data_IF_687418725197
#
_entry.id   IF_687418725197
#
_cell.length_a   1.000
_cell.length_b   1.000
_cell.length_c   1.000
_cell.angle_alpha   90.00
_cell.angle_beta   90.00
_cell.angle_gamma   90.00
#
_symmetry.space_group_name_H-M   'P 1'
#
loop_
_entity.id
_entity.type
_entity.pdbx_description
1 polymer ?
#
# COMPACT_ATOMS: atom_id res chain seq x y z
N UNK A 1 27.33 74.06 -1.31
CA UNK A 1 26.92 73.25 -2.39
C UNK A 1 27.94 71.93 -2.36
N UNK A 2 27.49 71.11 -1.19
CA UNK A 2 25.92 70.68 -1.26
C UNK A 2 25.58 69.40 -2.49
N UNK A 3 25.56 68.75 -2.60
CA UNK A 3 24.98 67.45 -2.11
C UNK A 3 25.24 65.95 -2.09
N UNK A 4 25.32 65.16 -0.79
CA UNK A 4 25.86 64.09 -0.89
C UNK A 4 24.34 63.13 -1.16
N UNK A 5 24.40 62.10 -2.34
CA UNK A 5 22.73 61.21 -2.63
C UNK A 5 23.40 59.84 -2.19
N UNK A 6 22.99 58.97 -1.48
CA UNK A 6 22.80 57.93 -0.90
C UNK A 6 21.62 57.47 -1.76
N UNK A 7 21.93 56.28 -2.59
CA UNK A 7 20.75 55.45 -2.74
C UNK A 7 20.88 53.70 -3.27
N UNK A 8 20.65 53.05 -1.91
CA UNK A 8 19.67 51.77 -2.08
C UNK A 8 20.23 51.09 -2.84
N UNK A 9 20.51 49.46 -2.53
CA UNK A 9 20.73 48.14 -3.62
C UNK A 9 19.28 47.57 -3.22
N UNK A 10 19.02 46.94 -5.17
CA UNK A 10 18.39 46.20 -5.31
C UNK A 10 18.57 45.33 -6.45
N UNK A 11 18.96 44.33 -6.54
CA UNK A 11 18.68 43.30 -7.49
C UNK A 11 19.08 41.77 -6.70
N UNK A 12 17.41 41.35 -6.38
CA UNK A 12 16.87 40.41 -6.23
C UNK A 12 17.00 38.97 -7.14
N UNK A 13 17.97 38.13 -6.96
CA UNK A 13 18.55 36.89 -7.63
C UNK A 13 17.08 36.24 -7.36
N UNK A 14 16.09 35.95 -8.35
CA UNK A 14 14.61 35.12 -7.63
C UNK A 14 15.60 33.49 -7.94
N UNK A 15 16.13 32.51 -6.72
CA UNK A 15 15.49 31.65 -6.81
C UNK A 15 14.37 31.48 -6.61
N UNK A 16 13.49 30.92 -7.70
CA UNK A 16 12.22 30.14 -7.24
C UNK A 16 12.50 28.71 -6.33
N UNK A 17 12.64 28.71 -5.09
CA UNK A 17 12.09 27.40 -4.16
C UNK A 17 10.95 27.24 -4.25
N UNK A 18 10.53 26.49 -4.93
CA UNK A 18 8.89 25.56 -4.55
C UNK A 18 8.76 25.22 -3.29
N UNK A 19 8.22 26.21 -2.70
CA UNK A 19 7.52 26.26 -1.25
C UNK A 19 6.35 25.19 -1.23
N UNK A 20 6.73 23.91 -0.61
CA UNK A 20 5.40 23.52 -0.34
C UNK A 20 5.26 23.57 0.84
N UNK A 21 4.08 23.97 1.13
CA UNK A 21 3.40 24.66 2.24
C UNK A 21 3.18 23.27 3.18
N UNK A 22 4.20 23.34 3.71
CA UNK A 22 4.01 22.04 4.99
C UNK A 22 2.78 22.61 6.08
N UNK A 23 1.73 21.97 6.11
CA UNK A 23 0.60 22.74 7.38
C UNK A 23 1.14 21.88 8.61
N UNK A 24 1.16 22.16 9.75
CA UNK A 24 1.73 22.24 10.86
C UNK A 24 0.82 21.23 11.62
N UNK A 25 1.22 19.79 11.65
CA UNK A 25 0.75 18.31 12.34
C UNK A 25 1.33 17.42 11.87
N UNK A 26 2.18 17.32 11.00
CA UNK A 26 2.79 15.68 10.87
C UNK A 26 4.58 15.82 10.52
N UNK A 27 5.11 15.25 11.72
CA UNK A 27 6.71 15.04 11.65
C UNK A 27 6.57 14.13 10.96
N UNK A 28 6.57 14.13 9.94
CA UNK A 28 7.62 12.64 8.81
C UNK A 28 8.93 12.12 9.34
N UNK A 29 8.58 12.41 10.77
CA UNK A 29 10.19 11.55 11.35
C UNK A 29 9.19 10.85 12.10
N UNK A 30 8.29 10.14 11.81
CA UNK A 30 7.69 9.39 13.30
C UNK A 30 7.75 7.90 12.40
N UNK A 31 7.78 7.08 11.00
CA UNK A 31 7.96 6.16 10.78
C UNK A 31 9.60 5.43 10.38
N UNK A 32 10.16 6.54 10.43
CA UNK A 32 11.58 6.46 9.93
C UNK A 32 12.69 5.62 10.93
N UNK A 33 12.13 5.41 11.94
CA UNK A 33 12.09 4.34 13.57
C UNK A 33 12.24 2.98 13.28
N UNK A 34 11.25 2.95 12.77
CA UNK A 34 11.68 0.62 12.64
C UNK A 34 12.05 0.18 11.43
N UNK A 35 11.81 1.05 10.51
CA UNK A 35 12.44 0.12 8.91
C UNK A 35 11.82 1.19 7.68
N UNK A 36 12.79 1.08 6.93
CA UNK A 36 11.94 1.24 5.61
C UNK A 36 12.21 0.25 4.22
N UNK A 37 11.36 -0.26 3.62
CA UNK A 37 11.57 -0.77 2.39
C UNK A 37 11.10 -0.23 1.05
N UNK A 38 12.03 -0.72 0.14
CA UNK A 38 11.34 0.13 -1.86
C UNK A 38 10.32 -0.88 -1.72
N UNK A 39 9.28 -0.94 -2.53
CA UNK A 39 8.14 -1.42 -2.61
C UNK A 39 8.05 -0.94 -4.21
N UNK A 40 7.97 -2.48 -5.34
CA UNK A 40 7.65 -2.65 -6.46
C UNK A 40 6.76 -3.17 -6.55
N UNK A 41 5.79 -2.95 -7.51
CA UNK A 41 4.52 -3.79 -7.45
C UNK A 41 3.35 -3.07 -9.35
N UNK A 42 2.78 -3.85 -8.60
CA UNK A 42 1.41 -3.56 -9.84
C UNK A 42 -0.02 -3.57 -9.51
N UNK A 43 -0.61 -2.73 -9.10
CA UNK A 43 -2.09 -2.72 -8.78
C UNK A 43 -3.06 -2.97 -10.32
N UNK A 44 -3.98 -3.34 -9.96
CA UNK A 44 -4.98 -4.00 -10.83
C UNK A 44 -6.39 -2.66 -10.55
N UNK A 45 -7.32 -1.94 -11.34
CA UNK A 45 -7.94 -1.29 -10.71
C UNK A 45 -9.39 -1.50 -12.17
N UNK A 46 -10.52 -1.55 -10.98
CA UNK A 46 -11.87 -2.09 -11.69
C UNK A 46 -13.01 -1.05 -11.30
N UNK A 47 -13.72 -0.40 -11.64
CA UNK A 47 -13.96 0.08 -13.38
C UNK A 47 -13.09 0.79 -13.40
N UNK A 48 -11.88 1.23 -14.45
CA UNK A 48 -11.17 1.94 -14.86
C UNK A 48 -10.63 3.18 -14.71
N UNK A 49 -9.93 3.52 -13.71
CA UNK A 49 -9.81 5.73 -13.81
C UNK A 49 -10.02 6.37 -15.12
N UNK A 50 -10.91 7.19 -14.83
CA UNK A 50 -11.11 7.96 -15.56
C UNK A 50 -10.38 9.69 -15.44
N UNK A 51 -10.80 10.59 -15.70
CA UNK A 51 -11.28 11.90 -15.69
C UNK A 51 -11.93 12.59 -15.07
N UNK A 52 -13.10 11.51 -14.67
CA UNK A 52 -14.28 11.89 -13.62
C UNK A 52 -14.24 10.98 -12.36
N UNK A 53 -14.39 11.26 -11.45
CA UNK A 53 -14.29 10.49 -10.13
C UNK A 53 -15.43 9.74 -10.25
N UNK A 54 -14.91 8.73 -9.32
CA UNK A 54 -15.84 7.36 -9.76
C UNK A 54 -15.14 6.55 -8.86
N UNK A 55 -16.16 5.62 -7.84
CA UNK A 55 -16.11 4.22 -7.47
C UNK A 55 -15.48 3.40 -7.69
N UNK A 56 -14.39 2.86 -7.37
CA UNK A 56 -13.10 1.50 -7.87
C UNK A 56 -13.11 0.49 -6.49
N UNK A 57 -12.75 -0.86 -7.32
CA UNK A 57 -12.11 -1.53 -6.63
C UNK A 57 -10.67 -2.06 -6.75
N UNK A 58 -9.70 -2.29 -5.95
CA UNK A 58 -8.51 -2.21 -6.84
C UNK A 58 -7.68 -3.75 -5.83
N UNK A 59 -7.18 -4.48 -6.75
CA UNK A 59 -5.99 -5.14 -6.65
C UNK A 59 -4.58 -5.06 -6.19
N UNK A 60 -3.30 -5.24 -5.28
CA UNK A 60 -2.08 -5.12 -5.85
C UNK A 60 -1.29 -6.30 -5.39
N UNK A 61 0.09 -6.32 -5.80
CA UNK A 61 0.79 -7.29 -5.48
C UNK A 61 2.23 -6.35 -5.88
N UNK A 62 3.23 -6.43 -4.57
CA UNK A 62 4.63 -6.23 -4.63
C UNK A 62 5.93 -6.74 -4.24
N UNK A 63 6.96 -6.53 -4.09
CA UNK A 63 7.77 -6.90 -3.92
C UNK A 63 8.34 -5.67 -2.91
N UNK A 64 9.32 -5.76 -1.64
CA UNK A 64 9.61 -5.09 -1.09
C UNK A 64 10.87 -5.39 -0.96
N UNK A 65 11.95 -4.69 -0.72
CA UNK A 65 13.07 -4.99 -1.05
C UNK A 65 14.12 -3.98 -0.51
N UNK A 66 14.95 -4.13 -0.36
CA UNK A 66 16.35 -2.85 0.14
C UNK A 66 16.31 -2.57 2.08
N UNK A 67 15.04 -3.42 2.49
CA UNK A 67 14.59 -3.14 3.64
C UNK A 67 15.32 -3.25 4.86
N UNK A 68 15.78 -1.60 5.15
CA UNK A 68 16.67 -1.11 6.20
C UNK A 68 16.15 -0.65 7.88
N UNK A 69 16.42 -1.18 8.66
CA UNK A 69 16.16 -1.08 10.25
C UNK A 69 16.98 -1.12 10.95
N UNK A 70 16.82 -0.58 12.16
CA UNK A 70 17.99 -0.25 13.31
C UNK A 70 17.51 -1.64 14.31
N UNK A 71 16.27 -2.04 13.97
CA UNK A 71 15.94 -3.56 14.90
C UNK A 71 16.16 -4.23 14.73
N UNK A 72 17.10 -5.39 15.70
CA UNK A 72 17.62 -6.33 15.73
C UNK A 72 16.67 -7.53 14.83
N UNK A 73 16.81 -8.26 14.27
CA UNK A 73 15.90 -9.10 13.29
C UNK A 73 14.61 -8.70 12.46
N UNK A 74 14.79 -7.96 12.18
CA UNK A 74 14.22 -6.74 11.13
C UNK A 74 14.20 -7.43 10.08
N UNK A 75 12.93 -8.25 8.71
CA UNK A 75 13.02 -8.67 7.90
C UNK A 75 13.39 -7.43 6.85
N UNK A 76 14.66 -8.19 5.82
CA UNK A 76 15.06 -7.13 4.58
C UNK A 76 14.69 -7.28 3.57
N UNK A 77 13.73 -8.17 3.39
CA UNK A 77 12.70 -8.21 2.27
C UNK A 77 11.69 -9.04 2.79
N UNK A 78 10.24 -9.03 1.50
CA UNK A 78 8.91 -9.64 1.38
C UNK A 78 8.07 -9.44 0.72
N UNK A 79 7.02 -9.69 0.46
CA UNK A 79 6.35 -9.16 -0.31
C UNK A 79 4.73 -8.66 0.29
N UNK A 80 4.31 -7.88 -0.36
CA UNK A 80 3.20 -7.11 0.04
C UNK A 80 1.74 -7.62 -1.12
N UNK A 81 0.48 -7.85 -0.38
CA UNK A 81 -0.49 -7.87 -1.73
C UNK A 81 -1.89 -6.96 -0.91
N UNK A 82 -2.71 -6.95 -1.41
CA UNK A 82 -4.09 -7.00 -1.23
C UNK A 82 -5.19 -6.84 -1.93
N UNK A 83 -6.32 -7.50 -1.91
CA UNK A 83 -7.49 -7.71 -2.94
C UNK A 83 -7.11 -8.91 -3.43
N UNK A 84 -6.15 -9.72 -3.47
CA UNK A 84 -5.88 -10.96 -4.70
C UNK A 84 -6.05 -12.10 -3.52
N UNK A 85 -6.47 -14.00 -4.33
CA UNK A 85 -6.66 -14.46 -3.94
C UNK A 85 -5.65 -15.32 -3.59
N UNK A 86 -5.58 -15.80 -1.93
CA UNK A 86 -4.37 -16.66 -1.60
C UNK A 86 -4.65 -18.02 -1.94
N UNK A 87 -3.65 -19.12 -2.12
CA UNK A 87 -4.22 -20.31 -1.95
C UNK A 87 -3.65 -20.79 -0.03
N UNK A 88 -4.68 -21.46 0.50
CA UNK A 88 -4.58 -21.83 2.29
C UNK A 88 -4.74 -23.12 2.04
N UNK A 89 -3.75 -23.67 3.11
CA UNK A 89 -4.24 -25.14 3.30
C UNK A 89 -4.93 -25.47 4.22
N UNK A 90 -6.34 -26.20 4.20
CA UNK A 90 -7.02 -26.40 5.17
C UNK A 90 -7.82 -27.60 5.43
N UNK A 91 -8.72 -27.74 6.33
CA UNK A 91 -9.11 -29.05 6.51
C UNK A 91 -10.40 -29.04 6.13
N UNK A 92 -10.54 -30.19 4.66
CA UNK A 92 -11.51 -30.38 4.09
C UNK A 92 -11.89 -31.52 4.55
N UNK A 93 -13.95 -31.09 4.61
CA UNK A 93 -14.67 -32.60 5.00
C UNK A 93 -15.93 -33.11 3.91
N UNK A 94 -15.49 -33.95 3.25
CA UNK A 94 -15.67 -34.65 2.72
C UNK A 94 -16.56 -36.00 2.30
N UNK A 95 -17.17 -36.05 1.47
CA UNK A 95 -18.32 -37.50 2.30
C UNK A 95 -17.16 -38.98 2.33
N UNK A 96 -16.41 -38.89 1.81
CA UNK A 96 -15.46 -40.21 2.22
C UNK A 96 -14.60 -39.60 3.83
N UNK A 97 -14.88 -38.57 4.48
CA UNK A 97 -13.82 -38.22 5.33
C UNK A 97 -13.47 -37.01 5.46
N UNK A 98 -12.29 -36.48 6.54
CA UNK A 98 -11.49 -35.68 6.36
C UNK A 98 -10.07 -35.68 5.72
N UNK A 99 -9.74 -34.56 5.01
CA UNK A 99 -8.20 -34.61 4.55
C UNK A 99 -7.84 -33.25 4.38
N UNK A 100 -6.47 -33.16 4.28
CA UNK A 100 -6.17 -31.33 4.03
C UNK A 100 -6.51 -31.48 2.76
N UNK A 101 -6.56 -30.01 1.77
CA UNK A 101 -6.36 -30.16 0.92
C UNK A 101 -5.93 -28.39 1.03
N UNK A 102 -5.58 -27.93 -0.61
CA UNK A 102 -5.60 -26.37 -0.68
C UNK A 102 -6.63 -25.88 -1.46
N UNK A 103 -7.27 -24.51 -1.35
CA UNK A 103 -8.36 -23.61 -1.74
C UNK A 103 -7.80 -22.35 -1.56
N UNK A 104 -8.44 -21.50 -2.10
CA UNK A 104 -8.42 -20.39 -2.55
C UNK A 104 -8.98 -19.71 -1.15
N UNK A 105 -8.81 -18.24 -0.91
CA UNK A 105 -9.42 -17.67 0.10
C UNK A 105 -9.08 -16.11 -0.82
N UNK A 106 -9.89 -14.87 -0.62
CA UNK A 106 -9.80 -14.10 -1.27
C UNK A 106 -9.63 -12.75 0.07
N UNK A 107 -8.74 -12.09 -0.15
CA UNK A 107 -8.08 -11.02 0.70
C UNK A 107 -9.35 -9.91 0.51
N UNK A 108 -10.01 -9.21 1.75
CA UNK A 108 -10.74 -8.09 1.85
C UNK A 108 -10.19 -7.00 0.62
N UNK A 109 -11.36 -6.69 -0.32
CA UNK A 109 -11.38 -6.34 -1.80
C UNK A 109 -10.92 -4.50 -0.89
N UNK A 110 -9.89 -3.78 -1.58
CA UNK A 110 -10.04 -2.56 -1.07
C UNK A 110 -10.35 -1.56 -2.40
N UNK A 111 -10.89 -0.74 -1.59
CA UNK A 111 -11.92 0.12 -2.38
C UNK A 111 -11.06 1.99 -2.41
N UNK A 112 -12.05 2.25 -3.46
CA UNK A 112 -11.65 3.98 -3.56
C UNK A 112 -12.53 4.73 -4.44
N UNK A 113 -12.37 5.86 -3.95
CA UNK A 113 -13.22 7.21 -4.73
C UNK A 113 -11.82 8.05 -5.45
N UNK A 114 -12.41 8.83 -6.80
CA UNK A 114 -11.76 9.15 -7.46
C UNK A 114 -11.61 9.01 -8.95
N UNK A 115 -10.45 9.84 -9.47
CA UNK A 115 -10.07 10.23 -11.28
C UNK A 115 -8.58 9.88 -10.75
N UNK A 116 -7.84 9.89 -12.15
CA UNK A 116 -6.73 10.04 -11.97
C UNK A 116 -5.85 11.16 -11.92
N UNK A 117 -6.75 12.16 -11.49
CA UNK A 117 -6.22 13.41 -10.96
C UNK A 117 -6.10 13.62 -9.51
N UNK A 118 -6.90 13.02 -8.26
CA UNK A 118 -6.97 12.63 -7.03
C UNK A 118 -7.92 11.24 -6.34
N UNK A 119 -7.19 10.76 -5.84
CA UNK A 119 -8.72 9.60 -5.48
C UNK A 119 -7.74 9.51 -3.81
N UNK A 120 -9.08 8.80 -3.28
CA UNK A 120 -8.70 8.50 -1.97
C UNK A 120 -9.38 7.16 -1.92
N UNK A 121 -8.38 5.85 -1.11
CA UNK A 121 -8.37 4.58 -1.06
C UNK A 121 -8.31 4.10 0.41
N UNK A 122 -8.94 3.16 0.83
CA UNK A 122 -8.69 2.30 1.65
C UNK A 122 -8.63 0.81 1.38
N UNK A 123 -8.10 0.15 2.30
CA UNK A 123 -7.76 -1.91 2.20
C UNK A 123 -7.18 -2.15 3.48
N UNK A 124 -7.01 -3.61 3.13
CA UNK A 124 -6.17 -4.07 4.61
C UNK A 124 -4.29 -4.36 3.55
N UNK A 125 -3.74 -4.67 3.93
CA UNK A 125 -2.77 -4.94 3.13
C UNK A 125 -2.03 -6.45 3.45
N UNK A 126 -1.68 -7.25 3.18
CA UNK A 126 -0.54 -8.37 3.55
C UNK A 126 0.76 -8.02 3.38
N UNK A 127 1.66 -8.05 4.60
CA UNK A 127 3.09 -8.04 4.29
C UNK A 127 3.40 -10.15 4.51
N UNK A 128 4.46 -10.21 3.62
CA UNK A 128 5.18 -11.64 3.92
C UNK A 128 6.33 -11.24 3.65
N UNK A 129 6.76 -11.79 5.08
CA UNK A 129 8.84 -10.94 4.82
C UNK A 129 8.92 -12.72 4.40
N UNK A 130 10.32 -12.30 4.63
CA UNK A 130 11.55 -13.37 3.88
C UNK A 130 11.59 -14.70 4.68
N UNK A 131 11.62 -14.43 6.20
CA UNK A 131 11.97 -15.13 7.00
C UNK A 131 10.29 -16.28 7.02
N UNK A 132 9.21 -15.34 6.28
CA UNK A 132 7.91 -16.71 6.57
C UNK A 132 7.30 -16.01 7.17
N UNK A 133 7.13 -14.52 7.95
CA UNK A 133 6.30 -14.49 9.26
C UNK A 133 5.55 -12.83 8.39
N UNK A 134 4.54 -12.93 8.94
CA UNK A 134 3.39 -12.24 8.35
C UNK A 134 3.33 -10.89 9.20
N UNK A 135 2.73 -9.68 8.03
CA UNK A 135 2.44 -8.01 8.72
C UNK A 135 1.18 -7.91 8.24
N UNK A 136 0.07 -7.47 8.99
CA UNK A 136 -1.28 -6.81 8.32
C UNK A 136 -1.27 -5.23 8.56
N UNK A 137 -1.74 -4.77 7.74
CA UNK A 137 -1.69 -3.24 7.75
C UNK A 137 -2.80 -2.83 6.85
N UNK A 138 -3.79 -2.10 8.07
CA UNK A 138 -4.75 -1.43 7.57
C UNK A 138 -4.45 -0.27 7.31
N UNK A 139 -4.73 0.37 5.97
CA UNK A 139 -3.88 1.89 5.14
C UNK A 139 -5.52 2.50 4.83
N UNK A 140 -5.11 3.59 4.57
CA UNK A 140 -5.99 4.85 3.62
C UNK A 140 -4.80 5.32 2.84
N UNK A 141 -5.29 5.80 1.76
CA UNK A 141 -4.32 6.44 0.99
C UNK A 141 -4.91 8.05 0.24
N UNK A 142 -3.85 8.72 0.01
CA UNK A 142 -4.53 9.87 -0.94
C UNK A 142 -3.82 10.32 -2.22
N UNK A 143 -4.56 9.56 -3.06
CA UNK A 143 -3.51 10.35 -4.10
C UNK A 143 -3.79 11.90 -5.20
N UNK A 144 -2.58 12.31 -5.20
CA UNK A 144 -2.89 13.48 -6.47
C UNK A 144 -1.48 13.22 -7.20
N UNK A 145 -2.44 13.33 -8.53
CA UNK A 145 -1.96 12.88 -9.78
C UNK A 145 -1.13 11.65 -10.04
N UNK A 146 0.05 10.92 -10.19
CA UNK A 146 0.99 10.29 -10.18
C UNK A 146 1.64 10.24 -8.53
N UNK A 147 1.49 10.64 -7.36
CA UNK A 147 1.73 10.89 -5.83
C UNK A 147 0.82 9.85 -5.26
N UNK A 148 1.54 9.25 -4.89
CA UNK A 148 0.18 8.60 -3.21
C UNK A 148 0.55 8.38 -1.61
N UNK A 149 0.18 9.08 -1.24
CA UNK A 149 0.72 9.22 0.37
C UNK A 149 -0.42 8.00 0.78
N UNK A 150 0.19 7.07 1.48
CA UNK A 150 -0.26 6.33 2.17
C UNK A 150 0.17 6.72 3.92
N UNK A 151 -1.71 6.40 4.42
CA UNK A 151 -1.16 6.34 6.08
C UNK A 151 -1.83 4.65 6.94
N UNK A 152 -1.40 4.41 7.10
CA UNK A 152 -1.80 3.20 8.22
C UNK A 152 -1.60 2.56 9.51
N UNK A 153 -1.92 1.63 9.92
CA UNK A 153 -1.49 0.82 11.39
C UNK A 153 -1.08 -0.92 11.37
N UNK A 154 -0.42 -1.35 12.01
CA UNK A 154 -0.41 -2.60 11.78
C UNK A 154 -1.78 -2.86 12.70
N UNK A 155 -2.27 -4.26 12.13
CA UNK A 155 -3.47 -4.54 12.95
C UNK A 155 -2.68 -6.05 13.46
N UNK A 156 -4.29 -7.08 14.07
CA UNK A 156 -3.37 -8.07 14.73
C UNK A 156 -3.33 -9.31 14.02
N UNK A 157 -3.89 -8.82 12.77
CA UNK A 157 -4.52 -9.84 11.53
C UNK A 157 -5.30 -9.64 10.79
N UNK A 158 -6.05 -10.34 9.26
CA UNK A 158 -6.91 -10.19 8.51
C UNK A 158 -7.81 -10.99 8.52
N UNK A 159 -9.25 -11.12 7.63
CA UNK A 159 -10.20 -12.46 7.84
C UNK A 159 -10.01 -12.56 6.20
N UNK A 160 -9.99 -13.47 5.19
CA UNK A 160 -9.95 -14.01 4.04
C UNK A 160 -11.29 -14.46 4.22
N UNK A 161 -12.07 -14.37 2.80
CA UNK A 161 -13.36 -15.41 2.34
C UNK A 161 -13.02 -16.07 1.73
N UNK A 162 -13.87 -17.58 2.25
CA UNK A 162 -13.56 -18.61 1.39
C UNK A 162 -14.24 -18.06 -0.23
N UNK A 163 -13.46 -18.88 -1.44
CA UNK A 163 -13.53 -18.73 -2.96
C UNK A 163 -14.38 -20.31 -3.34
N UNK A 164 -15.69 -20.31 -2.78
CA UNK A 164 -16.39 -21.38 -3.07
C UNK A 164 -16.06 -22.18 -4.12
N UNK A 165 -16.10 -21.87 -5.46
CA UNK A 165 -15.34 -22.34 -6.59
C UNK A 165 -14.09 -23.06 -6.53
N UNK A 166 -12.72 -23.01 -5.38
CA UNK A 166 -11.83 -23.55 -5.26
C UNK A 166 -12.06 -24.92 -4.54
N UNK A 167 -12.96 -24.84 -3.74
CA UNK A 167 -13.20 -26.39 -3.36
C UNK A 167 -13.27 -27.27 -3.90
N UNK A 168 -12.61 -28.81 -3.93
CA UNK A 168 -13.02 -29.50 -4.55
C UNK A 168 -14.41 -30.39 -4.21
N UNK A 169 -15.14 -30.65 -5.63
CA UNK A 169 -16.36 -31.09 -5.75
C UNK A 169 -16.97 -32.23 -4.76
N UNK A 170 -17.89 -32.29 -3.80
CA UNK A 170 -18.14 -32.97 -2.54
C UNK A 170 -17.49 -33.07 -1.21
N UNK A 171 -16.80 -31.58 -1.47
CA UNK A 171 -16.19 -31.18 -0.06
C UNK A 171 -16.45 -29.89 0.46
N UNK A 172 -16.14 -29.41 1.99
CA UNK A 172 -16.42 -28.46 2.32
C UNK A 172 -15.51 -28.20 2.75
N UNK A 173 -15.20 -26.49 2.98
CA UNK A 173 -13.98 -25.73 3.69
C UNK A 173 -14.47 -24.79 4.90
N UNK A 174 -13.59 -24.43 5.77
CA UNK A 174 -13.59 -23.51 6.61
C UNK A 174 -14.43 -21.76 6.01
N UNK A 175 -15.42 -21.27 6.09
CA UNK A 175 -15.87 -20.08 5.03
C UNK A 175 -15.51 -18.90 5.38
N UNK A 176 -14.52 -18.94 6.33
CA UNK A 176 -13.21 -17.75 6.49
C UNK A 176 -11.96 -18.37 6.68
N UNK A 177 -10.48 -17.71 6.75
CA UNK A 177 -9.19 -17.93 7.02
C UNK A 177 -8.77 -16.97 7.31
N UNK A 178 -7.89 -16.94 8.72
CA UNK A 178 -7.31 -15.88 9.12
C UNK A 178 -5.99 -15.85 9.52
N UNK A 179 -5.40 -14.95 8.92
CA UNK A 179 -3.81 -14.89 9.00
C UNK A 179 -3.29 -13.82 9.70
N UNK A 180 -2.89 -13.87 10.54
CA UNK A 180 -2.52 -13.72 12.03
C UNK A 180 -0.69 -12.77 11.69
N UNK A 181 -0.93 -11.31 12.36
CA UNK A 181 0.09 -10.92 12.54
C UNK A 181 1.03 -11.15 12.99
N UNK A 182 2.29 -12.00 13.07
CA UNK A 182 3.07 -12.94 13.34
C UNK A 182 4.42 -12.45 13.56
N UNK A 183 4.97 -11.33 12.65
CA UNK A 183 6.42 -10.74 12.98
C UNK A 183 6.18 -9.71 14.34
N UNK A 184 7.55 -10.13 15.01
CA UNK A 184 7.30 -9.41 16.53
C UNK A 184 7.94 -8.49 16.29
N UNK A 185 9.01 -7.67 14.79
CA UNK A 185 9.43 -6.34 14.81
C UNK A 185 8.40 -5.70 14.70
N UNK A 186 7.38 -5.81 14.02
CA UNK A 186 6.16 -5.08 13.68
C UNK A 186 4.93 -5.17 14.36
N UNK A 187 4.35 -4.37 15.85
CA UNK A 187 3.72 -4.77 16.23
C UNK A 187 2.23 -4.22 16.14
N UNK A 188 1.27 -4.77 16.11
CA UNK A 188 -0.03 -4.41 16.65
C UNK A 188 -0.19 -2.80 17.17
N UNK A 189 -0.93 -1.39 16.30
CA UNK A 189 -0.57 -0.45 16.49
C UNK A 189 0.38 0.08 16.00
N UNK A 190 1.56 -0.38 15.49
CA UNK A 190 2.85 0.35 14.78
C UNK A 190 2.22 1.04 13.82
N UNK A 191 2.49 1.86 13.67
CA UNK A 191 2.37 3.24 12.14
C UNK A 191 3.06 2.64 11.06
N UNK A 192 1.95 2.93 9.75
CA UNK A 192 3.09 2.31 8.17
C UNK A 192 2.17 3.78 7.32
N UNK A 193 3.79 3.77 7.50
CA UNK A 193 3.06 4.97 6.29
C UNK A 193 4.19 4.41 4.75
N UNK A 194 3.64 5.30 3.66
CA UNK A 194 4.27 5.39 2.29
C UNK A 194 4.60 6.05 1.65
N UNK A 195 4.97 6.62 0.82
CA UNK A 195 5.27 7.53 -0.23
C UNK A 195 5.65 6.83 -1.99
N UNK A 196 4.47 6.77 -2.41
CA UNK A 196 4.41 5.80 -3.84
C UNK A 196 4.51 6.54 -5.01
N UNK A 197 4.85 6.15 -5.60
CA UNK A 197 4.37 6.95 -7.33
C UNK A 197 3.66 5.62 -7.94
N UNK A 198 2.49 5.86 -9.00
CA UNK A 198 1.72 5.31 -9.52
C UNK A 198 2.07 6.24 -11.31
N UNK A 199 1.69 4.47 -12.18
CA UNK A 199 2.41 5.00 -13.45
C UNK A 199 1.48 4.18 -14.34
N UNK A 200 1.01 4.75 -15.20
CA UNK A 200 -0.17 3.27 -16.21
C UNK A 200 1.10 2.37 -16.52
N UNK A 201 0.62 1.24 -16.41
CA UNK A 201 1.31 -0.03 -16.76
C UNK A 201 1.47 0.16 -18.53
N UNK A 202 0.66 0.58 -19.23
CA UNK A 202 0.63 0.67 -20.95
C UNK A 202 0.66 2.22 -21.29
N UNK A 203 1.25 2.05 -22.53
CA UNK A 203 1.78 3.90 -23.02
C UNK A 203 0.25 4.61 -23.22
N UNK A 204 -0.73 3.32 -23.75
CA UNK A 204 -1.95 4.06 -24.17
C UNK A 204 -3.07 4.74 -23.39
N UNK A 205 -2.19 4.56 -22.11
CA UNK A 205 -2.88 4.95 -20.79
C UNK A 205 -3.27 6.31 -20.70
N UNK A 206 -3.73 6.83 -20.82
CA UNK A 206 -3.57 8.68 -20.69
C UNK A 206 -4.82 9.42 -19.61
N UNK A 207 -5.34 8.38 -19.23
CA UNK A 207 -6.77 8.85 -17.89
C UNK A 207 -7.80 10.05 -18.83
N UNK A 208 -7.55 10.15 -20.09
CA UNK A 208 -8.65 11.28 -20.94
C UNK A 208 -9.47 10.41 -21.95
N UNK A 209 -8.60 9.54 -22.97
CA UNK A 209 -9.35 8.70 -23.56
C UNK A 209 -9.13 7.14 -23.84
N UNK A 210 -8.32 6.39 -23.01
CA UNK A 210 -8.54 5.32 -21.96
C UNK A 210 -7.79 5.57 -20.72
N UNK A 211 -8.87 4.89 -19.89
CA UNK A 211 -8.63 5.01 -18.36
C UNK A 211 -8.09 3.49 -17.95
N UNK A 212 -7.13 4.27 -16.85
CA UNK A 212 -6.38 3.29 -16.16
C UNK A 212 -6.73 1.94 -15.18
N UNK A 213 -6.48 1.03 -15.86
CA UNK A 213 -7.19 -0.15 -15.15
C UNK A 213 -5.84 -1.00 -14.51
N UNK A 214 -4.70 -0.34 -14.70
CA UNK A 214 -3.70 -0.77 -14.14
C UNK A 214 -2.46 0.35 -13.56
N UNK A 215 -2.11 0.00 -12.53
CA UNK A 215 -0.69 0.55 -12.47
C UNK A 215 0.95 0.25 -11.60
N UNK A 216 1.60 0.41 -12.43
CA UNK A 216 3.40 0.34 -11.63
C UNK A 216 3.16 1.02 -10.60
N UNK A 217 3.42 0.24 -9.24
CA UNK A 217 3.74 0.82 -7.98
C UNK A 217 5.45 1.42 -7.60
N UNK A 218 5.83 2.20 -7.33
CA UNK A 218 7.35 2.12 -6.89
C UNK A 218 7.24 3.17 -6.29
N UNK A 219 8.11 3.23 -5.17
CA UNK A 219 8.38 4.01 -4.00
C UNK A 219 8.54 3.40 -2.85
N UNK A 220 8.78 4.21 -1.35
CA UNK A 220 9.14 3.67 0.07
C UNK A 220 8.12 3.30 1.05
N UNK A 221 8.06 2.61 1.45
CA UNK A 221 7.22 2.07 2.31
C UNK A 221 8.12 2.06 3.97
N UNK A 222 7.43 2.52 4.77
CA UNK A 222 8.05 2.21 6.33
C UNK A 222 6.79 1.70 7.43
N UNK A 223 7.30 1.14 8.11
CA UNK A 223 6.53 0.65 9.58
C UNK A 223 7.47 0.54 10.72
N UNK A 224 6.58 1.32 11.80
CA UNK A 224 6.87 1.43 12.55
C UNK A 224 6.43 2.14 13.92
N UNK A 225 7.21 1.88 15.08
CA UNK A 225 6.81 3.01 16.41
C UNK A 225 6.55 4.73 16.04
N UNK A 226 5.62 5.37 15.72
CA UNK A 226 5.37 6.52 16.06
C UNK A 226 5.98 6.58 17.51
N UNK A 227 7.33 7.18 17.44
CA UNK A 227 8.26 7.87 18.82
C UNK A 227 7.93 9.54 19.11
#
# INVERSE_FOLDING_TARGET
MDVRHSSTALCAALCAAVLWVAGPGVSHADAATAGACHLQGLANISPPLGSSSGSFAYSFTGALSSCESNVAGAPMSGTVSAGIQLPETVTLTCATGTTTGSVLYQEPIAQGTGSCGSSTTAGEALITWGDGLHTVANYSTTGALAAVELEGTVAPGMTLTLVASSVPAGCTAPASFTIDSDEPVFMDGQSALALLTFSPSTQDQNCVTVGVSSANIDGVVAIGSAS
#
